data_IF_214008737811
#
_entry.id   IF_214008737811
#
_cell.length_a   1.000
_cell.length_b   1.000
_cell.length_c   1.000
_cell.angle_alpha   90.00
_cell.angle_beta   90.00
_cell.angle_gamma   90.00
#
_symmetry.space_group_name_H-M   'P 1'
#
loop_
_entity.id
_entity.type
_entity.pdbx_description
1 polymer ?
#
# COMPACT_ATOMS: atom_id res chain seq x y z
N UNK A 1 -41.18 60.04 50.25
CA UNK A 1 -39.57 60.21 49.75
C UNK A 1 -39.34 58.73 49.55
N UNK A 2 -39.61 57.75 48.37
CA UNK A 2 -39.01 56.44 48.26
C UNK A 2 -38.06 56.37 47.62
N UNK A 3 -37.00 55.97 47.83
CA UNK A 3 -35.61 55.58 47.33
C UNK A 3 -35.74 54.13 46.40
N UNK A 4 -35.71 53.89 45.26
CA UNK A 4 -35.45 52.77 44.71
C UNK A 4 -34.11 52.75 44.62
N UNK A 5 -33.72 51.30 45.45
CA UNK A 5 -32.12 50.69 45.01
C UNK A 5 -32.37 49.97 43.71
N UNK A 6 -31.53 50.30 42.76
CA UNK A 6 -30.89 50.01 41.23
C UNK A 6 -29.75 48.81 41.54
N UNK A 7 -30.10 47.06 41.83
CA UNK A 7 -29.44 45.86 42.02
C UNK A 7 -28.76 45.66 40.68
N UNK A 8 -27.77 46.55 40.04
CA UNK A 8 -26.91 45.81 39.01
C UNK A 8 -26.10 44.71 39.08
N UNK A 9 -27.00 43.52 38.94
CA UNK A 9 -26.42 42.28 38.13
C UNK A 9 -25.58 42.03 37.66
N UNK A 10 -24.26 41.86 37.75
CA UNK A 10 -22.89 41.67 36.24
C UNK A 10 -23.47 40.57 36.46
N UNK A 11 -23.52 39.81 35.35
CA UNK A 11 -23.62 38.40 34.31
C UNK A 11 -22.24 38.40 33.83
N UNK A 12 -21.12 37.55 34.97
CA UNK A 12 -20.24 37.11 34.07
C UNK A 12 -19.94 35.70 33.41
N UNK A 13 -20.10 36.08 31.69
CA UNK A 13 -20.41 35.07 31.32
C UNK A 13 -18.88 34.37 30.92
N UNK A 14 -18.64 33.28 32.15
CA UNK A 14 -17.78 32.24 31.67
C UNK A 14 -17.60 31.50 30.39
N UNK A 15 -17.03 32.28 29.14
CA UNK A 15 -16.67 31.72 28.03
C UNK A 15 -15.87 30.49 28.49
N UNK A 16 -16.20 29.32 28.57
CA UNK A 16 -14.78 28.48 28.30
C UNK A 16 -15.06 28.18 27.41
N UNK A 17 -13.40 28.03 26.56
CA UNK A 17 -12.77 27.65 25.73
C UNK A 17 -12.07 26.24 25.61
N UNK A 18 -13.26 25.32 24.82
CA UNK A 18 -12.79 24.07 25.29
C UNK A 18 -11.81 24.11 23.83
N UNK A 19 -10.52 23.97 24.20
CA UNK A 19 -9.46 24.08 23.29
C UNK A 19 -9.33 22.13 23.13
N UNK A 20 -10.29 21.60 21.93
CA UNK A 20 -10.10 20.44 21.45
C UNK A 20 -8.46 20.12 21.10
N UNK A 21 -7.74 19.93 21.92
CA UNK A 21 -6.56 19.34 21.65
C UNK A 21 -6.73 17.77 20.43
N UNK A 22 -6.81 18.51 19.21
CA UNK A 22 -6.26 17.65 18.10
C UNK A 22 -4.91 16.91 18.35
N UNK A 23 -5.08 15.79 18.70
CA UNK A 23 -3.80 14.89 19.34
C UNK A 23 -3.06 14.74 17.50
N UNK A 24 -1.72 15.34 17.43
CA UNK A 24 -1.54 15.42 15.89
C UNK A 24 -0.60 13.64 15.71
N UNK A 25 -1.62 13.37 14.51
CA UNK A 25 -1.33 12.00 14.45
C UNK A 25 0.50 11.36 14.30
N UNK A 26 0.94 10.96 14.86
CA UNK A 26 1.96 10.47 14.77
C UNK A 26 2.71 10.07 13.26
N UNK A 27 3.61 10.83 13.05
CA UNK A 27 4.12 10.19 11.51
C UNK A 27 5.77 9.69 11.84
N UNK A 28 6.05 8.65 11.28
CA UNK A 28 7.33 8.13 11.35
C UNK A 28 7.97 8.05 9.92
N UNK A 29 9.33 8.05 9.69
CA UNK A 29 9.94 8.24 8.16
C UNK A 29 11.00 7.04 8.63
N UNK A 30 11.40 6.59 7.08
CA UNK A 30 12.13 5.33 6.98
C UNK A 30 13.15 5.77 6.08
N UNK A 31 14.59 6.01 5.72
CA UNK A 31 15.02 6.32 5.08
C UNK A 31 16.46 5.60 4.62
N UNK A 32 16.15 5.24 2.76
CA UNK A 32 17.35 4.18 2.27
C UNK A 32 17.66 5.39 0.98
N UNK A 33 19.22 5.83 1.39
CA UNK A 33 20.29 6.95 0.89
C UNK A 33 18.99 8.35 0.24
N UNK A 34 18.40 8.50 -0.74
CA UNK A 34 17.67 9.62 -0.99
C UNK A 34 16.26 9.23 -1.27
N UNK A 35 16.14 7.90 -0.77
CA UNK A 35 14.45 7.55 -0.83
C UNK A 35 13.88 8.02 0.66
N UNK A 36 12.36 7.91 0.54
CA UNK A 36 12.23 8.63 2.01
C UNK A 36 10.71 8.24 2.05
N UNK A 37 10.33 6.87 3.05
CA UNK A 37 8.81 6.14 3.61
C UNK A 37 8.71 7.34 4.11
N UNK A 38 7.24 7.90 4.23
CA UNK A 38 6.57 8.12 5.61
C UNK A 38 5.50 7.15 6.26
N UNK A 39 5.25 6.59 7.42
CA UNK A 39 4.55 5.80 7.76
C UNK A 39 3.35 6.78 8.92
N UNK A 40 2.23 6.46 8.67
CA UNK A 40 1.22 6.83 9.41
C UNK A 40 0.96 5.88 10.77
N UNK A 41 1.09 6.16 11.90
CA UNK A 41 0.07 4.74 12.99
C UNK A 41 -1.58 4.71 12.94
N UNK A 42 -1.72 5.52 11.91
CA UNK A 42 -3.07 5.05 11.74
C UNK A 42 -3.19 3.86 10.78
N UNK A 43 -3.21 2.56 11.26
CA UNK A 43 -2.86 1.41 10.06
C UNK A 43 -1.71 1.23 10.07
N UNK A 44 -1.01 1.45 10.28
CA UNK A 44 0.52 1.91 10.14
C UNK A 44 0.91 1.87 8.20
N UNK A 45 -0.33 2.96 7.86
CA UNK A 45 -0.61 3.10 6.29
C UNK A 45 0.86 3.44 6.02
N UNK A 46 1.66 3.57 4.50
CA UNK A 46 2.38 4.57 4.24
C UNK A 46 1.74 5.79 3.27
N UNK A 47 2.31 6.37 4.13
CA UNK A 47 1.19 8.09 3.40
C UNK A 47 2.28 8.73 2.56
N UNK A 48 3.45 8.13 2.13
CA UNK A 48 4.12 9.05 0.90
C UNK A 48 5.81 8.13 1.01
N UNK A 49 6.46 8.12 -0.60
CA UNK A 49 7.49 7.43 -0.54
C UNK A 49 8.10 8.37 -1.79
N UNK A 50 8.46 8.61 -1.46
CA UNK A 50 9.54 9.87 -2.24
C UNK A 50 11.14 9.61 -2.57
N UNK A 51 12.00 10.02 -3.93
CA UNK A 51 12.89 10.13 -4.29
C UNK A 51 13.59 11.65 -4.57
N UNK A 52 14.35 11.88 -3.67
CA UNK A 52 14.59 13.52 -3.89
C UNK A 52 13.18 14.57 -4.07
N UNK A 53 12.58 14.34 -3.19
CA UNK A 53 11.59 14.75 -2.79
C UNK A 53 10.66 14.67 -3.63
N UNK A 54 10.20 13.76 -4.78
CA UNK A 54 9.50 13.48 -5.72
C UNK A 54 8.87 12.12 -5.21
N UNK A 55 7.10 12.88 -5.24
CA UNK A 55 6.44 11.78 -5.09
C UNK A 55 5.99 11.04 -5.26
N UNK A 56 5.67 9.41 -5.76
CA UNK A 56 4.95 8.71 -6.00
C UNK A 56 3.80 8.17 -5.62
N UNK A 57 3.48 8.29 -4.48
CA UNK A 57 2.08 7.60 -4.09
C UNK A 57 1.35 8.90 -4.05
N UNK A 58 -0.27 8.52 -4.12
CA UNK A 58 -1.28 9.77 -3.73
C UNK A 58 -1.53 10.18 -2.65
N UNK A 59 -1.71 11.55 -2.52
CA UNK A 59 -1.98 11.88 -1.25
C UNK A 59 -3.08 11.98 -0.46
N UNK A 60 -2.97 12.27 0.96
CA UNK A 60 -4.61 12.52 1.64
C UNK A 60 -5.44 13.93 0.84
N UNK A 61 -4.73 14.56 0.60
CA UNK A 61 -5.28 16.08 0.13
C UNK A 61 -5.71 16.09 -1.15
N UNK A 62 -5.88 14.83 -1.92
CA UNK A 62 -5.71 14.64 -3.47
C UNK A 62 -7.06 13.60 -3.15
N UNK A 63 -7.43 12.62 -2.55
CA UNK A 63 -8.08 11.57 -2.27
C UNK A 63 -8.15 11.03 -0.80
N UNK A 64 -9.84 10.64 -0.38
CA UNK A 64 -9.67 9.37 1.06
C UNK A 64 -8.85 8.28 1.00
N UNK A 65 -8.84 7.91 -0.58
CA UNK A 65 -8.23 6.87 -0.62
C UNK A 65 -6.72 6.83 -1.11
N UNK A 66 -5.92 7.36 -0.23
CA UNK A 66 -4.59 7.46 -0.02
C UNK A 66 -3.28 6.68 -0.22
N UNK A 67 -2.09 6.61 -0.61
CA UNK A 67 -1.06 6.24 -0.16
C UNK A 67 -1.02 4.62 -0.43
N UNK A 68 -0.69 3.83 0.88
CA UNK A 68 -0.82 2.43 0.82
C UNK A 68 -1.04 1.71 2.09
N UNK A 69 -1.91 0.72 1.81
CA UNK A 69 -2.30 -0.11 3.02
C UNK A 69 -2.32 -1.69 2.36
N UNK A 70 -2.05 -2.68 3.79
CA UNK A 70 -2.37 -3.63 3.89
C UNK A 70 -3.27 -4.34 4.36
N UNK A 71 -4.44 -4.87 3.75
CA UNK A 71 -6.07 -5.68 3.93
C UNK A 71 -5.53 -6.92 4.14
N UNK A 72 -6.37 -7.71 4.83
CA UNK A 72 -7.03 -9.12 4.38
C UNK A 72 -7.67 -9.85 3.59
N UNK A 73 -7.29 -10.44 2.47
CA UNK A 73 -7.68 -11.52 1.65
C UNK A 73 -8.26 -12.53 2.12
N UNK A 74 -9.64 -13.19 1.35
CA UNK A 74 -10.36 -11.94 0.57
C UNK A 74 -11.10 -10.93 0.74
N UNK A 75 -11.52 -9.89 -0.20
CA UNK A 75 -12.52 -8.85 0.37
C UNK A 75 -14.05 -8.99 1.11
N UNK A 76 -14.50 -10.34 -0.02
CA UNK A 76 -15.56 -10.96 0.50
C UNK A 76 -15.90 -11.19 2.53
N UNK A 77 -14.95 -11.46 2.86
CA UNK A 77 -14.77 -11.63 3.92
C UNK A 77 -15.06 -10.11 4.87
N UNK A 78 -15.49 -9.07 4.45
CA UNK A 78 -15.55 -8.07 5.21
C UNK A 78 -16.08 -6.91 4.19
N UNK A 79 -16.41 -7.32 2.98
CA UNK A 79 -16.94 -6.20 2.15
C UNK A 79 -16.58 -4.50 2.66
N UNK A 80 -16.99 -3.92 2.08
CA UNK A 80 -16.74 -2.30 2.67
C UNK A 80 -17.28 -1.79 4.19
N UNK A 81 -16.53 -0.93 4.61
CA UNK A 81 -15.40 -0.62 4.83
C UNK A 81 -14.10 -1.66 5.03
N UNK A 82 -12.85 -1.57 5.44
CA UNK A 82 -11.80 -2.51 5.64
C UNK A 82 -12.22 -2.09 7.36
N UNK A 83 -11.29 -3.38 8.08
CA UNK A 83 -11.60 -3.66 9.50
C UNK A 83 -10.95 -2.12 10.45
N UNK A 84 -11.57 -1.43 10.69
CA UNK A 84 -10.78 -0.24 11.43
C UNK A 84 -9.95 -0.68 12.11
N UNK A 85 -9.77 -1.66 12.47
CA UNK A 85 -8.96 -2.03 13.92
C UNK A 85 -7.02 -2.29 13.06
N UNK A 86 -8.00 -2.63 12.09
CA UNK A 86 -6.57 -3.00 10.72
C UNK A 86 -6.29 -2.24 9.68
N UNK A 87 -7.11 -1.31 9.67
CA UNK A 87 -7.16 -0.13 8.52
C UNK A 87 -6.38 1.23 8.77
N UNK A 88 -7.61 2.08 10.54
CA UNK A 88 -7.59 3.23 10.58
C UNK A 88 -7.42 3.68 11.93
N UNK A 89 -7.29 2.83 12.93
CA UNK A 89 -7.00 2.91 14.45
C UNK A 89 -5.29 2.93 14.36
N UNK A 90 -5.05 3.64 15.39
CA UNK A 90 -3.99 3.63 15.68
C UNK A 90 -2.92 2.41 16.24
N UNK A 91 -1.96 2.07 15.67
CA UNK A 91 -1.30 1.04 16.12
C UNK A 91 0.07 1.52 17.15
N UNK A 92 0.56 0.57 17.79
CA UNK A 92 1.98 0.56 18.87
C UNK A 92 2.92 0.74 18.12
N UNK A 93 3.89 1.59 18.38
CA UNK A 93 4.73 1.78 16.95
C UNK A 93 5.99 1.92 18.06
N UNK A 94 7.05 1.18 17.92
CA UNK A 94 8.52 1.55 18.10
C UNK A 94 9.64 1.44 17.25
N UNK A 95 10.50 2.69 16.80
CA UNK A 95 11.30 2.36 16.01
C UNK A 95 12.92 2.55 16.06
N UNK A 96 13.55 1.60 15.84
CA UNK A 96 14.96 1.29 16.93
C UNK A 96 15.82 1.58 15.27
N UNK A 97 17.09 2.75 15.91
CA UNK A 97 17.73 2.81 14.79
C UNK A 97 16.93 3.33 13.17
N UNK A 98 16.93 2.50 12.41
CA UNK A 98 16.45 2.32 10.99
C UNK A 98 15.03 1.54 10.83
N UNK A 99 15.31 1.05 11.97
CA UNK A 99 14.07 -0.35 11.46
C UNK A 99 12.68 0.46 12.37
N UNK A 100 11.46 0.88 11.80
CA UNK A 100 10.19 0.78 12.51
C UNK A 100 9.72 -0.25 12.42
N UNK A 101 8.71 -0.56 13.37
CA UNK A 101 7.95 -1.62 13.66
C UNK A 101 6.62 -1.40 14.20
N UNK A 102 5.36 -1.49 13.85
CA UNK A 102 4.41 -1.24 14.31
C UNK A 102 3.35 -2.36 14.60
N UNK A 103 2.61 -2.51 15.32
CA UNK A 103 1.45 -3.39 15.89
C UNK A 103 0.58 -3.23 15.51
N UNK A 104 -0.81 -3.71 15.23
CA UNK A 104 -2.15 -3.24 15.27
C UNK A 104 -2.86 -3.68 16.69
N UNK A 105 -4.05 -2.83 17.30
CA UNK A 105 -4.73 -3.73 18.34
C UNK A 105 -5.13 -5.14 17.83
N UNK A 106 -5.60 -5.92 18.68
CA UNK A 106 -6.26 -7.19 18.38
C UNK A 106 -7.62 -7.04 17.84
N UNK A 107 -7.92 -7.59 16.57
CA UNK A 107 -9.11 -7.08 16.22
C UNK A 107 -10.65 -7.93 16.49
N UNK A 108 -10.97 -7.98 17.49
CA UNK A 108 -11.97 -9.68 17.76
C UNK A 108 -13.04 -9.73 16.58
N UNK A 109 -13.00 -9.17 15.32
CA UNK A 109 -14.47 -8.72 14.53
C UNK A 109 -13.57 -9.40 13.48
N UNK A 110 -12.71 -9.30 12.65
CA UNK A 110 -11.37 -9.81 11.90
C UNK A 110 -11.42 -11.42 12.68
N UNK A 111 -11.11 -11.37 13.94
CA UNK A 111 -10.26 -12.45 14.17
C UNK A 111 -8.15 -12.23 14.06
N UNK A 112 -8.07 -10.82 14.04
CA UNK A 112 -6.76 -10.82 13.19
C UNK A 112 -5.94 -10.41 14.21
N UNK A 113 -4.80 -9.95 13.92
CA UNK A 113 -3.50 -8.77 14.34
C UNK A 113 -2.52 -8.78 13.66
N UNK A 114 -2.13 -7.34 13.04
CA UNK A 114 -1.51 -7.46 11.74
C UNK A 114 0.03 -6.65 12.91
N UNK A 115 1.04 -6.98 12.42
CA UNK A 115 2.09 -6.21 12.73
C UNK A 115 3.16 -6.11 11.02
N UNK A 116 3.59 -4.93 11.29
CA UNK A 116 4.23 -4.33 9.85
C UNK A 116 5.57 -3.91 10.44
N UNK A 117 6.80 -4.12 9.78
CA UNK A 117 7.93 -3.88 10.17
C UNK A 117 8.57 -3.11 9.10
N UNK A 118 9.56 -2.33 8.73
CA UNK A 118 10.18 -1.36 7.71
C UNK A 118 11.32 -1.39 8.20
N UNK A 119 12.55 -0.97 6.87
CA UNK A 119 14.07 -1.38 6.86
C UNK A 119 14.61 -0.88 5.62
N UNK A 120 15.39 0.28 5.42
CA UNK A 120 16.21 0.12 4.51
C UNK A 120 17.26 -0.78 3.97
N UNK A 121 16.94 -1.54 2.87
CA UNK A 121 17.71 -2.51 1.63
C UNK A 121 18.45 -1.33 0.72
N UNK A 122 19.86 -1.24 0.80
CA UNK A 122 20.16 -0.33 -0.09
C UNK A 122 20.22 0.94 -0.05
N UNK A 123 20.21 1.89 -1.06
CA UNK A 123 20.01 2.72 -1.82
C UNK A 123 18.71 3.63 -1.96
N UNK A 124 18.01 2.94 -2.37
CA UNK A 124 16.81 3.18 -2.99
C UNK A 124 15.74 2.92 -2.62
N UNK A 125 15.46 1.32 -1.91
CA UNK A 125 15.00 0.27 -1.47
C UNK A 125 14.35 0.10 0.07
N UNK A 126 13.36 0.22 0.77
CA UNK A 126 12.72 -0.27 1.94
C UNK A 126 12.21 -1.47 1.67
N UNK A 127 12.29 -2.64 2.42
CA UNK A 127 11.76 -3.67 2.63
C UNK A 127 10.91 -3.67 3.73
N UNK A 128 9.88 -3.60 3.55
CA UNK A 128 8.17 -3.91 4.34
C UNK A 128 8.41 -5.71 4.90
N UNK A 129 7.96 -5.96 6.20
CA UNK A 129 7.46 -7.54 6.36
C UNK A 129 6.18 -7.06 7.06
N UNK A 130 5.23 -8.29 7.12
CA UNK A 130 3.91 -8.24 7.60
C UNK A 130 3.53 -9.53 7.83
N UNK A 131 3.03 -9.49 9.31
CA UNK A 131 2.90 -10.69 9.99
C UNK A 131 1.29 -10.58 10.41
N UNK A 132 0.11 -11.41 9.95
CA UNK A 132 -1.12 -11.56 9.94
C UNK A 132 -1.38 -12.63 11.28
N UNK A 133 -1.36 -12.61 12.33
CA UNK A 133 -1.48 -13.70 13.22
C UNK A 133 -3.32 -13.77 12.94
N UNK A 134 -3.50 -15.26 13.35
CA UNK A 134 -4.50 -15.45 13.91
C UNK A 134 -5.25 -15.57 15.06
N UNK A 135 -5.94 -14.45 16.07
CA UNK A 135 -6.17 -14.62 17.07
C UNK A 135 -7.38 -15.01 18.24
N UNK A 136 -8.34 -15.36 16.73
CA UNK A 136 -9.44 -16.52 16.85
C UNK A 136 -8.91 -17.16 17.51
N UNK A 137 -10.27 -18.12 18.40
CA UNK A 137 -10.10 -19.30 18.79
C UNK A 137 -10.45 -20.85 17.65
N UNK A 138 -10.35 -20.27 16.67
CA UNK A 138 -10.63 -21.27 15.32
C UNK A 138 -10.08 -20.87 14.26
N UNK A 139 -9.64 -22.02 13.43
CA UNK A 139 -9.00 -21.90 11.91
C UNK A 139 -9.70 -20.87 11.11
N UNK A 140 -8.62 -19.63 10.67
CA UNK A 140 -9.47 -18.70 9.67
C UNK A 140 -8.51 -19.00 8.39
N UNK A 141 -8.53 -18.75 7.28
CA UNK A 141 -8.03 -18.50 6.28
C UNK A 141 -7.78 -17.43 5.89
N UNK A 142 -6.69 -16.66 5.55
CA UNK A 142 -6.36 -15.36 5.29
C UNK A 142 -5.00 -15.08 4.03
N UNK A 143 -5.18 -14.44 3.01
CA UNK A 143 -4.13 -14.26 2.20
C UNK A 143 -3.38 -12.40 2.36
N UNK A 144 -2.06 -12.05 2.33
CA UNK A 144 -2.04 -10.98 2.53
C UNK A 144 -2.50 -9.78 0.87
N UNK A 145 -2.86 -8.53 1.08
CA UNK A 145 -3.13 -7.86 0.04
C UNK A 145 -3.02 -6.61 0.38
N UNK A 146 -1.69 -6.04 -0.20
CA UNK A 146 -0.88 -4.90 -0.50
C UNK A 146 -1.70 -4.14 -1.55
N UNK A 147 -2.54 -2.84 -0.91
CA UNK A 147 -3.69 -2.54 -2.01
C UNK A 147 -2.42 -0.81 -2.17
N UNK A 148 -1.67 -0.13 -3.47
CA UNK A 148 -0.81 1.00 -2.95
C UNK A 148 -1.24 1.47 -4.21
N UNK A 149 -2.09 3.03 -3.85
CA UNK A 149 -2.62 3.95 -4.77
C UNK A 149 -0.69 4.89 -5.29
N UNK A 150 -1.39 5.27 -6.40
CA UNK A 150 -0.61 6.30 -7.66
C UNK A 150 -1.15 7.08 -8.31
N UNK A 151 -0.56 8.14 -8.75
CA UNK A 151 -1.37 8.77 -9.74
C UNK A 151 -1.54 8.14 -11.29
N UNK A 152 -2.56 8.58 -11.73
CA UNK A 152 -3.11 7.97 -13.21
C UNK A 152 -1.64 8.49 -14.41
N UNK A 153 -1.96 8.34 -15.61
CA UNK A 153 -0.87 8.70 -16.83
C UNK A 153 0.15 8.35 -16.65
N UNK A 154 0.62 6.91 -16.04
CA UNK A 154 2.41 6.53 -16.06
C UNK A 154 1.83 5.04 -16.41
N UNK A 155 2.67 3.87 -16.97
CA UNK A 155 3.01 2.46 -17.27
C UNK A 155 3.07 1.87 -16.23
N UNK A 156 2.07 0.70 -16.07
CA UNK A 156 2.21 -0.31 -15.17
C UNK A 156 2.70 -1.58 -15.92
N UNK A 157 3.48 -2.26 -15.16
CA UNK A 157 4.03 -3.54 -16.14
C UNK A 157 4.67 -4.46 -15.05
N UNK A 158 4.73 -5.97 -15.76
CA UNK A 158 4.97 -6.97 -14.96
C UNK A 158 5.43 -8.25 -15.68
N UNK A 159 6.09 -9.33 -15.58
CA UNK A 159 5.91 -10.82 -15.94
C UNK A 159 4.79 -11.54 -16.11
N UNK A 160 4.60 -11.73 -17.27
CA UNK A 160 3.07 -12.46 -17.46
C UNK A 160 3.43 -14.23 -16.29
N UNK A 161 3.18 -14.42 -16.16
CA UNK A 161 2.72 -15.54 -15.07
C UNK A 161 1.71 -16.92 -15.85
N UNK A 162 0.96 -16.58 -16.70
CA UNK A 162 0.43 -17.33 -17.90
C UNK A 162 -1.11 -17.42 -17.29
N UNK A 163 -1.36 -18.86 -17.42
CA UNK A 163 -2.42 -18.91 -17.68
C UNK A 163 -3.05 -19.18 -15.71
N UNK A 164 -3.73 -18.33 -15.63
CA UNK A 164 -4.95 -18.52 -14.25
C UNK A 164 -6.37 -18.19 -13.97
N UNK A 165 -6.80 -19.19 -13.16
CA UNK A 165 -8.07 -18.71 -12.86
C UNK A 165 -8.59 -17.32 -12.09
N UNK A 166 -8.76 -16.68 -12.42
CA UNK A 166 -8.95 -15.24 -12.14
C UNK A 166 -10.60 -14.66 -12.27
N UNK A 167 -10.65 -13.53 -11.89
CA UNK A 167 -11.92 -12.87 -12.42
C UNK A 167 -11.94 -12.27 -13.53
N UNK A 168 -13.00 -12.28 -14.62
CA UNK A 168 -12.96 -11.63 -15.28
C UNK A 168 -12.29 -10.16 -15.38
N UNK A 169 -11.91 -9.34 -16.44
CA UNK A 169 -11.19 -8.32 -16.13
C UNK A 169 -11.58 -7.52 -17.29
N UNK A 170 -11.92 -5.92 -17.18
CA UNK A 170 -12.61 -4.83 -17.91
C UNK A 170 -11.49 -4.06 -17.93
N UNK A 171 -10.44 -4.09 -17.30
CA UNK A 171 -9.03 -3.24 -17.54
C UNK A 171 -8.00 -4.32 -18.89
N UNK A 172 -7.74 -3.76 -19.90
CA UNK A 172 -7.12 -4.67 -21.00
C UNK A 172 -5.41 -4.56 -20.11
N UNK A 173 -4.74 -5.30 -20.94
CA UNK A 173 -3.20 -5.17 -20.77
C UNK A 173 -3.13 -4.76 -22.60
N UNK A 174 -2.60 -3.61 -22.78
CA UNK A 174 -2.63 -2.69 -24.36
C UNK A 174 -1.18 -3.66 -24.78
N UNK A 175 -0.20 -4.61 -24.12
CA UNK A 175 0.85 -4.70 -24.76
C UNK A 175 1.29 -5.59 -24.06
N UNK A 176 1.59 -7.31 -24.97
CA UNK A 176 2.63 -8.24 -24.32
C UNK A 176 3.55 -8.55 -24.76
N UNK A 177 4.46 -8.40 -24.45
CA UNK A 177 5.87 -8.78 -25.08
C UNK A 177 7.22 -9.11 -24.40
N UNK A 178 7.55 -10.55 -24.89
CA UNK A 178 8.75 -10.92 -24.16
C UNK A 178 8.78 -11.13 -22.78
N UNK A 179 7.78 -11.90 -22.90
CA UNK A 179 6.78 -12.15 -21.45
C UNK A 179 6.45 -11.36 -20.30
N UNK A 180 6.12 -10.19 -20.68
CA UNK A 180 5.91 -8.80 -20.22
C UNK A 180 4.47 -8.31 -20.66
N UNK A 181 3.66 -8.01 -19.45
CA UNK A 181 2.06 -7.47 -19.97
C UNK A 181 2.82 -6.13 -19.57
N UNK A 182 1.88 -5.04 -20.07
CA UNK A 182 1.98 -3.21 -20.08
C UNK A 182 0.39 -2.67 -20.59
N UNK A 183 0.22 -2.13 -19.41
CA UNK A 183 -0.89 -1.30 -19.08
C UNK A 183 -0.43 0.25 -18.74
N UNK A 184 -0.80 1.03 -19.99
CA UNK A 184 -1.21 1.97 -19.94
C UNK A 184 -2.00 2.99 -18.55
N UNK A 185 -2.00 3.77 -18.37
CA UNK A 185 -3.02 4.18 -17.34
C UNK A 185 -3.24 5.71 -17.80
N UNK A 186 -4.50 5.73 -18.35
CA UNK A 186 -4.90 7.33 -19.04
C UNK A 186 -4.67 8.28 -17.84
N UNK A 187 -4.39 8.99 -18.23
CA UNK A 187 -3.95 10.40 -16.96
C UNK A 187 -6.00 10.96 -17.02
N UNK A 188 -6.55 10.76 -17.63
CA UNK A 188 -8.12 11.64 -17.58
C UNK A 188 -8.81 10.56 -16.96
N UNK A 189 -10.12 11.21 -16.43
CA UNK A 189 -10.46 10.67 -15.75
C UNK A 189 -11.53 9.79 -16.61
N UNK A 190 -11.83 8.66 -16.27
CA UNK A 190 -12.80 7.47 -16.48
C UNK A 190 -14.07 7.72 -16.12
N UNK A 191 -15.13 7.17 -17.33
CA UNK A 191 -16.56 7.37 -16.61
C UNK A 191 -17.37 6.23 -15.97
N UNK A 192 -16.31 5.05 -15.98
CA UNK A 192 -16.62 3.42 -15.42
C UNK A 192 -15.16 3.06 -14.29
N UNK A 193 -15.51 2.57 -13.28
CA UNK A 193 -13.94 1.82 -12.44
C UNK A 193 -13.78 0.76 -13.48
N UNK A 194 -11.98 0.82 -13.36
CA UNK A 194 -11.58 -0.89 -14.72
C UNK A 194 -10.98 -1.76 -13.64
N UNK A 195 -10.54 -2.77 -13.81
CA UNK A 195 -10.04 -3.49 -13.04
C UNK A 195 -9.79 -4.87 -13.68
N UNK A 196 -8.34 -5.10 -13.38
CA UNK A 196 -7.44 -6.50 -14.07
C UNK A 196 -6.82 -7.15 -12.99
N UNK A 197 -7.37 -8.14 -13.36
CA UNK A 197 -6.70 -9.36 -12.36
C UNK A 197 -6.03 -10.74 -13.43
N UNK A 198 -4.97 -10.63 -12.51
CA UNK A 198 -3.93 -11.32 -13.38
C UNK A 198 -2.99 -12.08 -12.29
N UNK A 199 -1.86 -12.81 -13.22
CA UNK A 199 -1.16 -13.55 -12.38
C UNK A 199 0.68 -12.87 -12.70
N UNK A 200 1.39 -13.11 -12.05
CA UNK A 200 2.88 -13.14 -12.39
C UNK A 200 3.62 -14.18 -11.92
N UNK A 201 5.16 -14.28 -12.71
CA UNK A 201 5.92 -14.71 -12.26
C UNK A 201 7.46 -13.76 -11.81
N UNK A 202 8.19 -13.99 -11.41
CA UNK A 202 9.21 -13.49 -10.99
C UNK A 202 9.37 -12.59 -9.66
N UNK A 203 7.77 -12.42 -9.61
CA UNK A 203 7.34 -11.71 -7.74
C UNK A 203 7.63 -10.57 -8.12
N UNK A 204 7.39 -9.88 -9.15
CA UNK A 204 7.72 -8.04 -9.30
C UNK A 204 6.16 -7.29 -10.06
N UNK A 205 5.74 -6.23 -9.94
CA UNK A 205 5.48 -5.32 -10.09
C UNK A 205 5.91 -3.62 -10.55
N UNK A 206 5.84 -3.15 -11.68
CA UNK A 206 6.80 -1.65 -11.71
C UNK A 206 5.69 -0.88 -12.46
N UNK A 207 6.11 0.22 -12.12
CA UNK A 207 5.28 1.51 -12.51
C UNK A 207 6.27 2.37 -12.74
N UNK A 208 6.46 3.30 -13.90
CA UNK A 208 7.12 4.16 -14.75
C UNK A 208 5.98 5.59 -14.76
N UNK A 209 6.64 6.95 -13.98
CA UNK A 209 5.47 7.92 -14.23
C UNK A 209 6.68 9.06 -13.32
N UNK A 210 6.16 10.13 -14.47
CA UNK A 210 7.11 11.32 -14.43
C UNK A 210 9.22 11.45 -14.04
N UNK A 211 9.26 10.34 -14.52
CA UNK A 211 10.73 10.02 -14.46
C UNK A 211 11.45 9.15 -13.69
N UNK A 212 9.98 8.51 -12.95
CA UNK A 212 10.44 7.68 -12.01
C UNK A 212 10.23 6.35 -12.49
N UNK A 213 10.75 5.50 -11.80
CA UNK A 213 10.59 4.09 -11.42
C UNK A 213 9.95 3.82 -10.40
N UNK A 214 9.63 2.90 -9.99
CA UNK A 214 8.18 2.67 -9.02
C UNK A 214 8.37 1.09 -8.83
N UNK A 215 9.00 0.12 -7.97
CA UNK A 215 9.24 -1.32 -8.23
C UNK A 215 8.77 -2.19 -6.83
N UNK A 216 7.42 -2.83 -6.94
CA UNK A 216 6.98 -3.61 -6.17
C UNK A 216 7.52 -4.81 -5.81
N UNK A 217 8.43 -5.61 -5.39
CA UNK A 217 9.19 -6.87 -5.58
C UNK A 217 7.68 -7.26 -3.71
N UNK A 218 7.62 -8.57 -4.58
CA UNK A 218 7.17 -10.31 -3.58
C UNK A 218 7.35 -11.15 -3.80
N UNK A 219 7.09 -12.22 -2.75
CA UNK A 219 7.13 -13.63 -3.11
C UNK A 219 6.43 -13.76 -4.04
N UNK A 220 6.92 -14.93 -5.25
CA UNK A 220 6.12 -15.06 -6.37
C UNK A 220 5.02 -16.38 -6.20
N UNK A 221 3.93 -15.99 -5.89
CA UNK A 221 2.34 -16.56 -5.43
C UNK A 221 2.06 -17.77 -6.63
N UNK A 222 2.28 -19.19 -6.93
CA UNK A 222 1.61 -19.97 -7.92
C UNK A 222 0.46 -19.66 -8.19
N UNK A 223 -0.26 -19.45 -9.50
CA UNK A 223 -1.50 -19.79 -9.67
C UNK A 223 -2.76 -20.90 -8.71
N UNK A 224 -3.20 -20.06 -8.25
CA UNK A 224 -4.14 -20.91 -7.48
C UNK A 224 -4.22 -20.50 -6.08
N UNK A 225 -3.07 -20.26 -5.46
CA UNK A 225 -2.78 -20.06 -4.07
C UNK A 225 -3.06 -18.59 -3.14
N UNK A 226 -3.70 -18.16 -4.36
CA UNK A 226 -3.75 -16.33 -4.18
C UNK A 226 -5.75 -16.75 -3.30
N UNK A 227 -6.15 -15.62 -2.94
CA UNK A 227 -7.39 -15.57 -2.63
C UNK A 227 -8.73 -15.78 -3.48
N UNK A 228 -9.51 -16.78 -3.13
CA UNK A 228 -10.63 -17.18 -3.83
C UNK A 228 -11.25 -15.93 -4.39
N UNK A 229 -11.40 -15.07 -5.67
CA UNK A 229 -12.00 -14.40 -6.56
C UNK A 229 -10.96 -12.76 -6.76
N UNK A 230 -10.19 -13.32 -6.32
CA UNK A 230 -8.77 -12.23 -6.65
C UNK A 230 -7.35 -12.68 -7.65
N UNK A 231 -6.57 -12.07 -7.80
CA UNK A 231 -5.55 -12.25 -8.18
C UNK A 231 -4.42 -11.89 -7.61
N UNK A 232 -3.34 -12.67 -7.89
CA UNK A 232 -1.90 -12.48 -7.70
C UNK A 232 -1.48 -10.83 -7.38
N UNK A 233 -2.05 -10.35 -8.86
CA UNK A 233 -1.72 -8.95 -9.24
C UNK A 233 -3.32 -8.71 -9.87
N UNK A 234 -3.29 -7.23 -9.61
CA UNK A 234 -4.44 -6.35 -9.49
C UNK A 234 -3.82 -4.90 -9.64
N UNK A 235 -4.72 -4.77 -10.83
CA UNK A 235 -4.95 -3.18 -11.29
C UNK A 235 -6.03 -2.60 -11.47
N UNK A 236 -6.57 -1.75 -10.41
CA UNK A 236 -7.40 -1.12 -10.29
C UNK A 236 -7.79 0.27 -11.02
N UNK A 237 -8.28 1.09 -11.67
CA UNK A 237 -8.45 2.42 -12.14
C UNK A 237 -9.47 2.91 -11.38
N UNK A 238 -9.43 4.14 -11.01
CA UNK A 238 -10.89 4.24 -9.82
C UNK A 238 -11.45 5.64 -11.03
N UNK A 239 -12.74 5.78 -10.96
CA UNK A 239 -13.84 6.18 -11.62
C UNK A 239 -13.69 8.01 -11.36
N UNK A 240 -12.89 8.85 -12.11
CA UNK A 240 -13.24 10.04 -11.65
C UNK A 240 -12.05 10.80 -10.93
N UNK A 241 -11.31 9.81 -10.14
CA UNK A 241 -10.52 10.25 -9.26
C UNK A 241 -9.68 10.14 -9.22
N UNK A 242 -8.96 10.07 -10.77
CA UNK A 242 -7.46 10.12 -11.12
C UNK A 242 -6.42 9.35 -10.36
N UNK A 243 -6.85 8.27 -9.68
CA UNK A 243 -5.63 7.04 -9.49
C UNK A 243 -5.69 6.11 -9.63
N UNK A 244 -4.62 5.70 -9.63
CA UNK A 244 -4.74 3.61 -9.87
C UNK A 244 -4.03 3.01 -8.65
N UNK A 245 -4.91 1.60 -8.02
CA UNK A 245 -4.36 0.88 -6.99
C UNK A 245 -3.15 -0.28 -8.31
N UNK A 246 -1.93 -0.63 -7.77
CA UNK A 246 -1.43 -1.35 -7.94
C UNK A 246 -1.22 -2.37 -6.58
N UNK A 247 -1.50 -3.59 -6.76
CA UNK A 247 -2.42 -4.55 -5.53
C UNK A 247 -1.23 -5.57 -6.30
N UNK A 248 -0.89 -6.31 -4.88
CA UNK A 248 -0.19 -7.77 -4.74
C UNK A 248 -0.88 -8.26 -4.15
N UNK A 249 -0.52 -9.57 -4.33
CA UNK A 249 -1.37 -10.84 -3.12
C UNK A 249 0.07 -11.82 -2.82
N UNK A 250 -0.10 -12.24 -1.55
CA UNK A 250 0.23 -13.71 -1.14
C UNK A 250 -0.56 -15.07 -1.26
N UNK A 251 0.66 -15.93 -0.61
CA UNK A 251 -0.41 -17.04 -0.84
C UNK A 251 -1.50 -16.72 0.56
N UNK A 252 -2.73 -17.51 -0.05
CA UNK A 252 -4.38 -17.76 0.81
C UNK A 252 -3.68 -19.00 2.16
N UNK A 253 -4.33 -18.94 2.87
CA UNK A 253 -3.84 -20.11 3.46
C UNK A 253 -4.87 -20.13 5.34
N UNK A 254 -5.02 -21.11 5.41
CA UNK A 254 -5.54 -21.54 6.37
C UNK A 254 -4.25 -21.50 7.77
N UNK A 255 -4.53 -20.38 8.76
CA UNK A 255 -4.04 -20.54 10.30
C UNK A 255 -4.90 -21.23 11.43
N UNK A 256 -4.46 -22.06 12.20
CA UNK A 256 -4.78 -22.54 13.54
C UNK A 256 -4.67 -21.39 14.41
N UNK A 257 -5.37 -21.16 15.83
CA UNK A 257 -5.51 -20.48 16.73
C UNK A 257 -4.22 -19.95 16.98
N UNK A 258 -3.49 -19.01 17.15
CA UNK A 258 -2.42 -18.54 17.49
C UNK A 258 -1.11 -18.33 16.34
N UNK A 259 -1.51 -19.46 14.99
CA UNK A 259 -0.74 -19.06 13.97
C UNK A 259 -0.65 -18.02 13.29
N UNK A 260 0.50 -17.52 13.06
CA UNK A 260 1.00 -16.63 11.97
C UNK A 260 1.30 -16.76 10.74
N UNK A 261 0.84 -15.73 9.39
CA UNK A 261 1.06 -15.78 7.98
C UNK A 261 2.12 -14.43 8.07
N UNK A 262 3.89 -15.04 7.29
CA UNK A 262 4.64 -13.94 6.97
C UNK A 262 4.74 -13.69 5.30
N UNK A 263 4.75 -12.38 5.14
CA UNK A 263 4.68 -12.01 3.91
C UNK A 263 5.58 -10.93 3.69
N UNK A 264 6.45 -10.45 2.38
CA UNK A 264 7.43 -9.24 2.78
C UNK A 264 7.30 -9.05 1.11
N UNK A 265 7.54 -7.52 1.44
CA UNK A 265 7.52 -6.88 -0.38
C UNK A 265 8.98 -5.46 0.20
N UNK A 266 9.92 -5.72 -0.91
CA UNK A 266 10.71 -5.18 -1.29
C UNK A 266 10.49 -3.41 -2.14
N UNK A 267 10.33 -2.27 -1.51
CA UNK A 267 9.85 -0.92 -2.73
C UNK A 267 11.16 -0.04 -3.34
N UNK A 268 11.31 -0.05 -4.27
CA UNK A 268 12.27 0.63 -4.81
C UNK A 268 11.89 1.69 -5.95
N UNK A 269 12.21 2.77 -5.34
CA UNK A 269 12.08 4.24 -6.06
C UNK A 269 13.37 5.06 -6.66
N UNK A 270 13.33 5.21 -7.87
CA UNK A 270 14.52 5.49 -8.55
C UNK A 270 14.29 6.33 -9.75
N UNK A 271 15.03 7.65 -10.09
CA UNK A 271 14.94 7.74 -11.35
C UNK A 271 15.05 6.98 -12.39
N UNK A 272 14.27 7.21 -13.64
CA UNK A 272 14.72 6.88 -14.55
C UNK A 272 15.69 7.26 -15.60
N UNK A 273 16.74 6.72 -15.93
CA UNK A 273 17.93 7.18 -16.71
C UNK A 273 17.62 7.94 -18.23
N UNK A 274 17.96 9.03 -18.25
CA UNK A 274 17.60 10.09 -19.22
C UNK A 274 17.44 9.18 -20.83
N UNK A 275 18.34 8.66 -20.72
CA UNK A 275 18.08 7.78 -22.62
C UNK A 275 17.15 6.86 -22.61
N UNK A 276 16.06 6.63 -21.06
CA UNK A 276 15.28 5.34 -20.89
C UNK A 276 13.73 6.20 -21.05
N UNK A 277 13.29 5.81 -22.28
CA UNK A 277 11.93 6.05 -21.76
C UNK A 277 10.81 5.48 -20.89
N UNK A 278 9.79 6.25 -20.36
CA UNK A 278 8.37 5.42 -20.15
C UNK A 278 7.26 5.25 -21.39
N UNK A 279 7.76 4.04 -21.87
CA UNK A 279 6.19 3.67 -22.92
C UNK A 279 6.45 2.49 -23.30
N UNK A 280 5.21 1.61 -23.43
CA UNK A 280 4.96 0.22 -23.47
C UNK A 280 5.39 -0.36 -24.23
N UNK A 281 6.15 -1.62 -23.96
CA UNK A 281 6.94 -2.56 -24.64
C UNK A 281 8.86 -1.67 -24.66
N UNK A 282 8.95 -1.04 -23.65
CA UNK A 282 10.59 -0.57 -23.76
C UNK A 282 11.31 -1.88 -22.94
N UNK A 283 12.06 -2.75 -23.01
CA UNK A 283 12.60 -3.74 -22.44
C UNK A 283 13.58 -2.88 -21.56
N UNK A 284 14.32 -1.68 -21.86
CA UNK A 284 15.23 -0.81 -21.32
C UNK A 284 14.89 -0.96 -19.25
N UNK A 285 13.43 -0.61 -19.56
CA UNK A 285 12.55 -0.87 -18.46
C UNK A 285 12.85 -1.98 -17.54
N UNK A 286 12.14 -3.26 -18.38
CA UNK A 286 12.54 -4.07 -17.72
C UNK A 286 14.13 -5.02 -17.14
N UNK A 287 14.85 -4.64 -18.07
CA UNK A 287 16.17 -4.41 -17.95
C UNK A 287 16.68 -3.83 -16.61
N UNK A 288 15.96 -3.00 -16.07
CA UNK A 288 16.64 -1.93 -14.84
C UNK A 288 16.50 -3.01 -13.39
N UNK A 289 14.58 -3.50 -13.69
CA UNK A 289 14.07 -4.22 -12.78
C UNK A 289 14.62 -5.34 -12.71
N UNK A 290 15.29 -6.40 -13.69
CA UNK A 290 15.69 -7.52 -13.54
C UNK A 290 17.42 -7.17 -12.27
N UNK A 291 17.91 -6.16 -13.47
CA UNK A 291 19.24 -5.68 -12.91
C UNK A 291 19.42 -5.91 -11.21
N UNK A 292 18.09 -5.11 -10.86
CA UNK A 292 18.05 -4.70 -9.56
C UNK A 292 17.46 -5.95 -8.34
N UNK A 293 16.99 -6.78 -9.06
CA UNK A 293 16.44 -7.89 -8.05
C UNK A 293 17.78 -9.03 -8.28
N UNK A 294 18.65 -8.91 -9.14
CA UNK A 294 19.58 -9.92 -9.14
C UNK A 294 20.87 -9.27 -8.48
N UNK A 295 20.81 -7.64 -8.31
CA UNK A 295 21.99 -7.47 -7.16
C UNK A 295 21.63 -7.77 -5.62
N UNK A 296 20.01 -7.72 -5.16
CA UNK A 296 19.41 -7.79 -4.00
C UNK A 296 19.91 -9.54 -3.67
N UNK A 297 19.06 -10.11 -4.38
CA UNK A 297 19.40 -11.46 -4.29
C UNK A 297 21.12 -12.54 -3.84
N UNK A 298 22.14 -11.11 -4.42
CA UNK A 298 23.56 -11.51 -4.08
C UNK A 298 23.64 -11.05 -2.43
N UNK A 299 23.51 -9.82 -2.46
CA UNK A 299 23.45 -9.36 -0.56
C UNK A 299 22.71 -10.37 -0.09
N UNK A 300 21.97 -10.91 -0.33
CA UNK A 300 20.58 -11.67 1.00
C UNK A 300 21.50 -12.95 0.98
N UNK A 301 22.98 -13.45 0.20
CA UNK A 301 23.43 -14.60 0.23
C UNK A 301 25.04 -14.23 1.27
N UNK A 302 25.44 -13.55 1.83
CA UNK A 302 26.56 -12.89 1.89
C UNK A 302 25.98 -12.27 3.76
#
# INVERSE_FOLDING_TARGET
>A
MNKVLLLHIFSLLLISSVFSNKKSIRIFEVKAGKTAMKISVHGGRIISFKYCGNEILTQSSEHANFGSTLWTAPQSDWGWPPFAVLDSIEYLAEQKGDLLKMISQPDPISGFQIEKTWQPVGDHSIRIEYLIRNISTKPKAVGPWDVTRVPCGGIAFYPDGGKAKVPESNLKIDLQQEGINWISIDKNPIPDHKKLFSTAQEGWLGYGYNGMLFIKQFPDTKPGNYSPQQGEIEIYVDKGKNYTELENQGVYQSLKPGESLEYSETWTLMPIPENVKIEIGNPKLCAIVRKLMMSERNDNRN
#
